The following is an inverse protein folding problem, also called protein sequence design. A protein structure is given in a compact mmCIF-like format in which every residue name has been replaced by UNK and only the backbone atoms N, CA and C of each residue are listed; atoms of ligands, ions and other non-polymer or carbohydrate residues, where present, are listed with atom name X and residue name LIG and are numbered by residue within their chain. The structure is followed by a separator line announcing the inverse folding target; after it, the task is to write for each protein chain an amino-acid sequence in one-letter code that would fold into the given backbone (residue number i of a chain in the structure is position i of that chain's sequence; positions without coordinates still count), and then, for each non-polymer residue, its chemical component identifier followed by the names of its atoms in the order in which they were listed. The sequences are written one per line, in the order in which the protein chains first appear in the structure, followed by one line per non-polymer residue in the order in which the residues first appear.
data_IF_381800654937
#
_entry.id   IF_381800654937
#
_cell.length_a   1.000
_cell.length_b   1.000
_cell.length_c   1.000
_cell.angle_alpha   90.00
_cell.angle_beta   90.00
_cell.angle_gamma   90.00
#
_symmetry.space_group_name_H-M   'P 1'
#
loop_
_entity.id
_entity.type
_entity.pdbx_description
1 polymer ?
#
# COMPACT_ATOMS: atom_id res chain seq x y z
N UNK A 1 17.18 -4.64 -2.81
CA UNK A 1 16.71 -5.21 -4.10
C UNK A 1 15.38 -5.05 -4.64
N UNK A 2 14.98 -3.87 -5.28
CA UNK A 2 13.68 -4.05 -5.83
C UNK A 2 13.46 -4.22 -7.50
N UNK A 3 14.84 -4.58 -7.98
CA UNK A 3 14.84 -5.22 -9.17
C UNK A 3 13.79 -6.15 -9.62
N UNK A 4 12.98 -6.12 -10.84
CA UNK A 4 12.52 -7.62 -11.36
C UNK A 4 13.20 -7.97 -12.02
N UNK A 5 13.09 -9.22 -12.87
CA UNK A 5 13.86 -9.75 -13.56
C UNK A 5 13.39 -9.23 -14.90
N UNK A 6 14.13 -9.39 -15.93
CA UNK A 6 14.12 -8.78 -17.70
C UNK A 6 11.95 -9.49 -17.86
N UNK A 7 11.80 -11.15 -17.54
CA UNK A 7 10.83 -11.32 -18.12
C UNK A 7 9.58 -10.75 -16.69
N UNK A 8 9.80 -10.61 -15.76
CA UNK A 8 8.67 -9.80 -14.77
C UNK A 8 8.59 -8.90 -15.08
N UNK A 9 9.58 -7.32 -16.04
CA UNK A 9 9.42 -6.57 -16.32
C UNK A 9 8.37 -6.17 -17.45
N UNK A 10 8.42 -7.50 -17.73
CA UNK A 10 7.75 -7.17 -19.59
C UNK A 10 6.17 -6.91 -19.34
N UNK A 11 5.52 -5.91 -19.92
CA UNK A 11 4.24 -5.77 -19.57
C UNK A 11 3.05 -6.72 -20.35
N UNK A 12 3.79 -7.28 -20.80
CA UNK A 12 2.97 -8.06 -22.30
C UNK A 12 3.41 -9.64 -21.79
N UNK A 13 4.21 -10.00 -20.94
CA UNK A 13 4.55 -11.42 -20.78
C UNK A 13 2.74 -12.11 -19.38
N UNK A 14 2.09 -12.19 -19.56
CA UNK A 14 1.49 -13.28 -19.08
C UNK A 14 0.84 -14.48 -18.93
N UNK A 15 1.98 -15.36 -18.59
CA UNK A 15 2.34 -16.27 -18.90
C UNK A 15 1.61 -17.03 -17.12
N UNK A 16 1.39 -17.92 -16.88
CA UNK A 16 0.91 -18.20 -15.65
C UNK A 16 2.05 -18.25 -14.41
N UNK A 17 3.50 -18.87 -14.84
CA UNK A 17 4.71 -18.62 -14.12
C UNK A 17 4.64 -16.81 -13.94
N UNK A 18 5.04 -16.34 -14.69
CA UNK A 18 5.45 -14.97 -14.50
C UNK A 18 3.84 -14.70 -13.53
N UNK A 19 3.32 -14.48 -13.35
CA UNK A 19 2.08 -14.22 -12.92
C UNK A 19 3.13 -14.36 -10.95
N UNK A 20 2.88 -15.82 -11.24
CA UNK A 20 3.05 -16.95 -9.96
C UNK A 20 4.36 -15.95 -9.56
N UNK A 21 4.94 -15.60 -9.88
CA UNK A 21 6.71 -14.91 -9.73
C UNK A 21 6.30 -13.14 -9.39
N UNK A 22 5.54 -12.80 -9.80
CA UNK A 22 5.19 -11.63 -9.36
C UNK A 22 4.40 -11.40 -8.20
N UNK A 23 3.43 -12.36 -8.39
CA UNK A 23 2.85 -12.27 -6.69
C UNK A 23 3.87 -12.40 -5.44
N UNK A 24 5.06 -13.26 -5.42
CA UNK A 24 6.07 -13.64 -4.82
C UNK A 24 6.72 -12.41 -4.45
N UNK A 25 7.09 -11.72 -5.51
CA UNK A 25 8.13 -10.46 -5.64
C UNK A 25 6.86 -9.65 -4.27
N UNK A 26 5.63 -9.55 -4.79
CA UNK A 26 4.67 -8.68 -4.39
C UNK A 26 4.80 -9.12 -2.69
N UNK A 27 4.52 -10.01 -1.98
CA UNK A 27 4.74 -10.22 -1.19
C UNK A 27 6.40 -9.94 -0.18
N UNK A 28 6.84 -10.29 -0.94
CA UNK A 28 8.31 -9.92 -0.56
C UNK A 28 8.78 -8.04 -0.16
N UNK A 29 8.33 -7.88 -1.30
CA UNK A 29 8.09 -6.13 -1.06
C UNK A 29 7.82 -5.88 0.48
N UNK A 30 6.15 -6.63 0.59
CA UNK A 30 5.56 -5.94 1.82
C UNK A 30 6.69 -5.88 3.18
N UNK A 31 7.61 -6.69 3.42
CA UNK A 31 8.10 -7.50 4.18
C UNK A 31 9.30 -6.29 4.16
N UNK A 32 9.86 -5.55 3.38
CA UNK A 32 10.68 -4.58 3.17
C UNK A 32 10.74 -3.36 3.69
N UNK A 33 11.72 -2.34 4.23
CA UNK A 33 11.57 -1.47 4.81
C UNK A 33 10.72 -0.36 3.65
N UNK A 34 9.96 0.48 4.67
CA UNK A 34 9.59 1.49 3.80
C UNK A 34 10.54 2.40 2.95
N UNK A 35 10.81 2.22 1.76
CA UNK A 35 11.60 3.36 1.28
C UNK A 35 10.67 5.11 1.31
N UNK A 36 11.46 5.80 2.16
CA UNK A 36 11.29 7.22 2.37
C UNK A 36 12.16 7.83 0.94
N UNK A 37 11.14 9.00 0.49
CA UNK A 37 12.19 9.48 -0.60
C UNK A 37 13.28 11.22 0.18
N UNK A 38 14.02 11.11 0.01
CA UNK A 38 14.69 11.76 1.07
C UNK A 38 14.96 13.00 -0.19
N UNK A 39 13.73 14.33 0.38
CA UNK A 39 13.63 15.71 -0.59
C UNK A 39 14.79 16.14 -1.08
N UNK A 40 15.79 16.40 -0.29
CA UNK A 40 17.31 16.90 -0.75
C UNK A 40 17.99 16.09 -1.94
N UNK A 41 17.97 15.17 -1.62
CA UNK A 41 19.02 14.07 -2.72
C UNK A 41 17.97 13.91 -3.51
N UNK A 42 16.59 13.64 -3.45
CA UNK A 42 16.04 12.74 -4.49
C UNK A 42 15.67 11.90 -4.89
N UNK A 43 16.37 11.24 -3.93
CA UNK A 43 16.70 9.65 -3.77
C UNK A 43 15.90 8.46 -2.82
N UNK A 44 15.37 7.64 -3.36
CA UNK A 44 14.62 6.85 -1.76
C UNK A 44 15.59 6.30 -1.21
N UNK A 45 15.85 6.01 -0.05
CA UNK A 45 16.23 5.90 1.51
C UNK A 45 15.18 4.64 2.21
N UNK A 46 15.96 3.74 2.72
CA UNK A 46 15.17 2.68 3.46
C UNK A 46 14.95 3.48 4.67
N UNK A 47 13.97 3.32 5.32
CA UNK A 47 13.04 3.78 6.55
C UNK A 47 13.75 2.81 8.03
N UNK A 48 13.82 2.64 8.58
CA UNK A 48 15.51 2.17 9.87
C UNK A 48 14.05 1.95 10.52
N UNK A 49 12.46 1.99 10.43
CA UNK A 49 11.55 2.21 11.59
C UNK A 49 10.63 0.80 11.06
N UNK A 50 10.26 1.05 9.85
CA UNK A 50 8.89 0.21 9.81
C UNK A 50 9.34 -0.70 8.44
N UNK A 51 8.23 -1.47 8.06
CA UNK A 51 8.07 -2.45 6.79
C UNK A 51 6.69 -1.35 5.65
N UNK A 52 6.99 -1.99 4.55
CA UNK A 52 5.62 -1.78 3.63
C UNK A 52 4.51 -2.04 4.30
N UNK A 53 4.25 -3.32 4.82
CA UNK A 53 2.76 -4.37 5.15
C UNK A 53 2.59 -3.29 6.55
N UNK A 54 3.43 -2.73 7.52
CA UNK A 54 3.39 -2.23 8.57
C UNK A 54 2.33 -0.92 8.65
N UNK A 55 3.33 -0.01 7.55
CA UNK A 55 2.95 1.37 7.08
C UNK A 55 1.33 1.08 6.16
N UNK A 56 1.15 0.07 5.26
CA UNK A 56 -0.12 0.29 4.66
C UNK A 56 -1.12 0.08 5.50
N UNK A 57 -0.83 -0.98 6.90
CA UNK A 57 -1.96 -1.49 7.83
C UNK A 57 -2.39 -0.12 9.01
N UNK A 58 -1.07 0.60 8.92
CA UNK A 58 -1.43 2.10 9.95
C UNK A 58 -2.22 2.94 8.40
N UNK A 59 -1.65 3.25 7.35
CA UNK A 59 -2.30 3.90 6.64
C UNK A 59 -4.28 3.59 6.13
N UNK A 60 -4.55 2.63 6.24
CA UNK A 60 -5.87 1.61 6.28
C UNK A 60 -6.83 1.93 6.74
N UNK A 61 -5.73 2.36 8.61
CA UNK A 61 -6.61 2.55 9.73
C UNK A 61 -6.87 3.78 10.02
N UNK A 62 -5.93 4.82 9.08
CA UNK A 62 -6.50 6.45 9.02
C UNK A 62 -7.18 6.44 8.43
N UNK A 63 -7.26 5.84 6.92
CA UNK A 63 -8.69 6.12 6.10
C UNK A 63 -9.83 5.22 6.44
N UNK A 64 -10.02 4.46 7.45
CA UNK A 64 -11.24 4.01 8.28
C UNK A 64 -11.40 5.07 8.85
N UNK A 65 -10.69 5.77 9.90
CA UNK A 65 -11.46 6.34 11.03
C UNK A 65 -11.98 7.67 10.11
N UNK A 66 -11.13 8.03 8.46
CA UNK A 66 -11.40 9.12 8.31
C UNK A 66 -12.72 9.04 7.58
N UNK A 67 -13.30 7.68 6.97
CA UNK A 67 -14.22 7.46 6.48
C UNK A 67 -15.45 7.21 7.69
N UNK A 68 -15.24 7.01 9.16
CA UNK A 68 -16.33 6.98 9.97
C UNK A 68 -16.65 8.70 10.13
N UNK A 69 -15.83 9.40 10.17
CA UNK A 69 -15.61 10.70 10.81
C UNK A 69 -16.40 11.17 9.69
N UNK A 70 -16.23 11.24 8.22
CA UNK A 70 -16.86 11.75 7.37
C UNK A 70 -18.94 11.28 7.11
N UNK A 71 -18.77 10.40 7.25
CA UNK A 71 -20.23 9.82 7.81
C UNK A 71 -20.68 9.53 9.02
N UNK A 72 -20.11 9.92 10.32
CA UNK A 72 -21.10 10.84 11.30
C UNK A 72 -21.29 12.15 11.16
N UNK A 73 -19.93 13.14 10.31
CA UNK A 73 -20.28 14.70 9.79
C UNK A 73 -21.58 14.64 8.54
N UNK A 74 -21.68 13.76 7.81
CA UNK A 74 -22.56 13.96 6.96
C UNK A 74 -24.23 14.08 7.43
N UNK A 75 -25.19 14.68 6.77
CA UNK A 75 -26.35 14.99 7.43
C UNK A 75 -27.30 14.06 7.15
N UNK A 76 -27.11 13.24 6.31
CA UNK A 76 -27.57 11.84 5.78
C UNK A 76 -27.27 10.45 6.90
N UNK A 77 -26.14 11.04 7.58
CA UNK A 77 -26.06 9.60 8.52
C UNK A 77 -27.06 9.59 10.04
N UNK A 78 -27.83 10.73 9.87
CA UNK A 78 -28.84 10.74 10.95
C UNK A 78 -30.07 10.34 10.52
N UNK A 79 -30.41 8.61 10.06
CA UNK A 79 -32.02 8.47 10.38
C UNK A 79 -32.26 8.84 11.83
N UNK A 80 -33.10 9.21 11.98
CA UNK A 80 -33.73 10.01 13.73
C UNK A 80 -34.36 8.47 13.69
N UNK A 81 -34.16 7.79 14.42
CA UNK A 81 -35.36 6.84 15.35
C UNK A 81 -36.02 8.00 16.02
N UNK A 82 -37.06 7.71 15.46
CA UNK A 82 -38.64 8.07 15.72
C UNK A 82 -39.29 6.80 15.14
N UNK A 83 -39.99 5.83 16.03
CA UNK A 83 -40.81 5.96 17.21
C UNK A 83 -40.94 5.07 18.39
#
# INVERSE_FOLDING_TARGET
DDTLSREECSVDIATKTNLEDLVKVGERLLKKPVLRVNLESGLSEPSVKETNEEALARFAKILSQEKQLRRARSPHGKKSCKF
#
